data_IF_345256843453
#
_entry.id   IF_345256843453
#
_cell.length_a   1.000
_cell.length_b   1.000
_cell.length_c   1.000
_cell.angle_alpha   90.00
_cell.angle_beta   90.00
_cell.angle_gamma   90.00
#
_symmetry.space_group_name_H-M   'P 1'
#
loop_
_entity.id
_entity.type
_entity.pdbx_description
1 polymer ?
#
# COMPACT_ATOMS: atom_id res chain seq x y z
N UNK A 1 14.93 7.77 -13.75
CA UNK A 1 15.68 8.56 -12.81
C UNK A 1 15.44 9.55 -12.38
N UNK A 2 15.43 10.15 -11.21
CA UNK A 2 15.60 11.86 -10.95
C UNK A 2 16.80 12.59 -11.89
N UNK A 3 16.53 13.08 -12.54
CA UNK A 3 17.57 14.37 -12.75
C UNK A 3 17.26 15.93 -13.02
N UNK A 4 19.05 16.55 -12.86
CA UNK A 4 18.97 17.68 -12.29
C UNK A 4 19.27 18.61 -14.08
N UNK A 5 18.35 19.39 -14.25
CA UNK A 5 18.44 20.15 -15.61
C UNK A 5 19.37 21.16 -15.67
N UNK A 6 20.32 21.59 -15.12
CA UNK A 6 21.34 22.04 -14.73
C UNK A 6 20.87 23.92 -14.23
N UNK A 7 20.26 24.15 -14.42
CA UNK A 7 19.12 25.62 -14.30
C UNK A 7 18.03 25.73 -12.75
N UNK A 8 17.80 24.80 -12.32
CA UNK A 8 16.45 24.75 -11.22
C UNK A 8 15.92 23.46 -10.80
N UNK A 9 15.40 22.80 -11.71
CA UNK A 9 14.76 21.62 -11.39
C UNK A 9 15.46 20.08 -11.14
N UNK A 10 14.93 19.37 -10.36
CA UNK A 10 15.09 17.85 -10.12
C UNK A 10 13.71 17.07 -10.97
N UNK A 11 13.79 16.59 -11.71
CA UNK A 11 13.13 16.15 -12.52
C UNK A 11 12.82 14.49 -12.86
N UNK A 12 11.94 14.09 -13.23
CA UNK A 12 11.49 12.67 -13.82
C UNK A 12 11.20 12.01 -12.67
N UNK A 13 11.05 10.47 -12.88
CA UNK A 13 10.45 9.48 -12.17
C UNK A 13 11.53 8.22 -11.44
N UNK A 14 11.23 8.50 -10.03
CA UNK A 14 12.29 7.49 -9.18
C UNK A 14 12.08 6.28 -8.71
N UNK A 15 13.13 5.40 -9.47
CA UNK A 15 12.75 3.78 -10.16
C UNK A 15 13.17 3.34 -8.87
N UNK A 16 13.71 3.94 -7.51
CA UNK A 16 13.86 2.84 -6.50
C UNK A 16 13.80 3.27 -5.37
N UNK A 17 13.29 3.00 -4.46
CA UNK A 17 12.29 3.00 -2.98
C UNK A 17 13.72 3.42 -1.77
N UNK A 18 14.13 4.55 -1.23
CA UNK A 18 15.05 4.64 -0.25
C UNK A 18 15.31 5.98 0.26
N UNK A 19 15.66 6.52 1.23
CA UNK A 19 15.99 8.22 1.71
C UNK A 19 17.81 8.46 0.51
N UNK A 20 17.28 9.06 -0.08
CA UNK A 20 18.49 9.93 -0.52
C UNK A 20 18.64 11.21 -0.40
N UNK A 21 20.22 11.14 -0.16
CA UNK A 21 20.89 12.64 -0.07
C UNK A 21 21.09 13.58 -1.30
N UNK A 22 20.65 14.73 -1.46
CA UNK A 22 21.44 14.98 -2.54
C UNK A 22 21.90 16.67 -2.41
N UNK A 23 23.27 16.94 -2.50
CA UNK A 23 24.30 17.96 -2.25
C UNK A 23 23.38 18.56 -3.74
N UNK A 24 22.80 19.90 -3.38
CA UNK A 24 23.20 20.86 -4.51
C UNK A 24 23.82 21.74 -3.68
N UNK A 25 24.75 22.45 -5.26
CA UNK A 25 25.97 23.23 -4.90
C UNK A 25 24.90 24.38 -6.09
N UNK A 26 25.36 25.56 -5.49
CA UNK A 26 25.52 26.56 -6.31
C UNK A 26 26.91 27.65 -6.28
N UNK A 27 27.56 27.64 -7.16
CA UNK A 27 28.64 28.97 -7.57
C UNK A 27 28.14 29.89 -8.26
N UNK A 28 28.39 31.17 -7.96
CA UNK A 28 28.44 32.39 -8.72
C UNK A 28 29.22 32.90 -10.14
N UNK A 29 29.62 34.02 -10.42
CA UNK A 29 30.82 33.95 -11.56
C UNK A 29 31.97 34.46 -10.77
N UNK A 30 32.24 34.35 -9.57
CA UNK A 30 33.54 34.65 -8.71
C UNK A 30 33.83 33.32 -8.25
N UNK A 31 33.24 32.18 -8.63
CA UNK A 31 33.36 31.23 -8.10
C UNK A 31 33.34 31.02 -6.74
N UNK A 32 32.68 31.95 -6.00
CA UNK A 32 32.14 31.35 -4.69
C UNK A 32 30.68 30.23 -4.72
N UNK A 33 30.98 29.33 -4.06
CA UNK A 33 30.05 28.31 -3.76
C UNK A 33 29.41 28.08 -2.31
N UNK A 34 28.61 27.71 -2.78
CA UNK A 34 27.76 27.25 -1.12
C UNK A 34 26.68 26.23 -1.22
N UNK A 35 26.39 25.16 -0.54
CA UNK A 35 26.09 23.53 -0.55
C UNK A 35 25.01 23.57 0.16
N UNK A 36 23.97 22.44 -0.04
CA UNK A 36 22.79 22.70 0.50
C UNK A 36 22.51 21.25 0.68
N UNK A 37 22.28 20.35 1.65
CA UNK A 37 22.05 18.56 1.61
C UNK A 37 19.96 18.79 1.57
N UNK A 38 19.41 18.37 0.52
CA UNK A 38 17.85 18.18 0.14
C UNK A 38 18.14 16.40 0.25
N UNK A 39 16.82 16.34 1.02
CA UNK A 39 16.47 14.85 1.43
C UNK A 39 15.11 14.09 0.49
N UNK A 40 15.78 13.24 -0.49
CA UNK A 40 14.54 13.24 -1.04
C UNK A 40 14.10 11.70 -0.46
N UNK A 41 13.13 11.25 0.11
CA UNK A 41 12.36 10.05 0.25
C UNK A 41 11.49 9.84 -0.62
N UNK A 42 11.73 8.40 -1.16
CA UNK A 42 11.04 7.26 -2.32
C UNK A 42 10.70 6.37 -1.45
N UNK A 43 9.11 6.63 -1.47
CA UNK A 43 8.33 5.16 -1.08
C UNK A 43 7.88 4.42 -1.98
N UNK A 44 8.25 2.99 -2.07
CA UNK A 44 7.47 1.73 -2.75
C UNK A 44 6.44 2.26 -2.88
N UNK A 45 6.02 1.13 -3.87
CA UNK A 45 4.38 1.54 -4.44
C UNK A 45 3.72 0.61 -3.61
N UNK A 46 2.86 0.96 -2.76
CA UNK A 46 1.71 0.19 -2.27
C UNK A 46 1.05 -0.87 -2.78
N UNK A 47 1.15 -2.16 -3.03
CA UNK A 47 0.70 -3.12 -3.90
C UNK A 47 0.16 -4.55 -2.25
N UNK A 48 -0.98 -4.39 -2.75
CA UNK A 48 -1.69 -5.86 -1.59
C UNK A 48 -0.76 -7.18 -2.61
N UNK A 49 -0.55 -8.24 -1.82
CA UNK A 49 -0.82 -9.53 -2.46
C UNK A 49 -1.38 -10.22 -2.09
N UNK A 50 -2.14 -10.57 -0.96
CA UNK A 50 -2.99 -11.40 -1.12
C UNK A 50 -4.28 -11.10 -2.19
N UNK A 51 -3.81 -12.73 -2.69
CA UNK A 51 -4.46 -13.20 -4.23
C UNK A 51 -6.00 -14.02 -3.83
N UNK A 52 -5.76 -14.83 -3.17
CA UNK A 52 -6.67 -15.99 -2.56
C UNK A 52 -7.02 -15.86 -1.61
N UNK A 53 -8.03 -15.73 -0.84
CA UNK A 53 -8.77 -16.51 0.37
C UNK A 53 -8.93 -18.08 0.76
N UNK A 54 -8.58 -17.99 1.62
CA UNK A 54 -8.98 -20.11 1.92
C UNK A 54 -10.57 -20.03 2.04
N UNK A 55 -10.78 -20.84 2.05
CA UNK A 55 -12.19 -21.46 2.18
C UNK A 55 -12.76 -21.19 3.53
N UNK A 56 -13.72 -20.71 4.00
CA UNK A 56 -14.29 -20.49 5.22
C UNK A 56 -15.40 -21.70 5.48
N UNK A 57 -15.70 -22.07 6.67
CA UNK A 57 -16.66 -23.45 6.84
C UNK A 57 -18.14 -22.87 7.53
N UNK A 58 -19.46 -23.19 7.08
CA UNK A 58 -20.48 -22.48 7.67
C UNK A 58 -20.32 -23.00 9.46
N UNK A 59 -20.73 -21.97 10.35
CA UNK A 59 -20.53 -22.09 11.63
C UNK A 59 -19.21 -22.13 12.39
N UNK A 60 -18.08 -21.90 11.53
CA UNK A 60 -16.67 -22.04 11.96
C UNK A 60 -16.04 -20.87 12.33
N UNK A 61 -15.51 -20.67 13.00
CA UNK A 61 -14.12 -19.29 13.37
C UNK A 61 -13.50 -19.47 11.87
N UNK A 62 -13.93 -18.44 11.56
CA UNK A 62 -12.67 -17.71 9.57
C UNK A 62 -11.52 -16.95 10.12
N UNK A 63 -10.30 -16.99 9.98
CA UNK A 63 -9.73 -15.88 10.12
C UNK A 63 -8.51 -15.63 9.39
N UNK A 64 -8.17 -14.90 8.70
CA UNK A 64 -6.87 -15.16 7.55
C UNK A 64 -6.27 -12.92 7.89
N UNK A 65 -5.16 -13.19 7.54
CA UNK A 65 -4.19 -12.04 7.51
C UNK A 65 -3.72 -11.63 6.35
N UNK A 66 -4.15 -10.91 5.93
CA UNK A 66 -3.69 -10.03 4.45
C UNK A 66 -2.51 -9.59 4.71
N UNK A 67 -1.94 -9.84 3.39
CA UNK A 67 -0.80 -9.74 3.04
C UNK A 67 -0.40 -8.55 2.02
N UNK A 68 0.36 -7.26 2.22
CA UNK A 68 1.07 -6.49 0.66
C UNK A 68 2.34 -5.63 1.34
N UNK A 69 2.82 -5.14 0.28
CA UNK A 69 4.24 -4.93 0.20
C UNK A 69 4.18 -3.22 -0.20
N UNK A 70 5.27 -2.43 0.32
CA UNK A 70 5.58 -1.18 0.04
C UNK A 70 4.72 -0.13 0.83
N UNK A 71 4.40 1.33 0.33
CA UNK A 71 3.76 2.37 1.06
C UNK A 71 4.42 2.42 2.12
N UNK A 72 3.56 3.63 2.64
CA UNK A 72 4.25 4.54 4.10
C UNK A 72 3.12 3.88 5.28
N UNK A 73 3.52 3.88 6.26
CA UNK A 73 2.42 3.80 7.44
C UNK A 73 1.67 4.87 7.92
N UNK A 74 0.99 5.09 8.78
CA UNK A 74 0.12 3.86 8.90
C UNK A 74 -1.01 3.65 7.54
N UNK A 75 -1.07 2.22 7.79
CA UNK A 75 -2.25 1.41 6.57
C UNK A 75 -3.42 1.86 7.49
N UNK A 76 -4.74 1.44 6.50
CA UNK A 76 -5.86 1.43 6.63
C UNK A 76 -6.40 0.40 5.61
N UNK A 77 -6.93 -0.74 6.24
CA UNK A 77 -7.83 -1.66 5.68
C UNK A 77 -9.18 -1.61 5.51
N UNK A 78 -10.00 -2.07 4.63
CA UNK A 78 -11.12 -1.92 4.52
C UNK A 78 -11.54 -3.04 3.44
N UNK A 79 -12.93 -3.37 3.07
CA UNK A 79 -14.12 -4.11 2.32
C UNK A 79 -14.65 -3.62 2.12
N UNK A 80 -14.65 -3.18 0.47
CA UNK A 80 -15.66 -3.02 -0.31
C UNK A 80 -16.69 -3.80 -1.13
N UNK A 81 -17.84 -3.34 -1.42
CA UNK A 81 -18.73 -4.04 -2.82
C UNK A 81 -19.69 -5.00 -2.18
N UNK A 82 -19.75 -6.17 -2.40
CA UNK A 82 -20.77 -7.27 -1.86
C UNK A 82 -20.09 -7.99 -0.72
N UNK A 83 -19.03 -7.50 0.26
CA UNK A 83 -18.17 -8.36 1.31
C UNK A 83 -19.57 -9.02 2.49
N UNK A 84 -18.98 -10.41 2.63
CA UNK A 84 -20.33 -10.73 3.85
C UNK A 84 -20.70 -9.95 4.85
N UNK A 85 -21.57 -9.78 4.78
CA UNK A 85 -22.10 -9.27 6.51
C UNK A 85 -21.23 -9.74 7.79
N UNK A 86 -20.71 -11.18 7.39
CA UNK A 86 -20.17 -11.95 8.85
C UNK A 86 -19.04 -11.61 9.00
N UNK A 87 -17.99 -11.08 7.85
CA UNK A 87 -16.77 -10.85 7.66
C UNK A 87 -16.01 -9.64 7.56
N UNK A 88 -15.34 -9.19 8.81
CA UNK A 88 -14.64 -8.06 9.05
C UNK A 88 -13.21 -8.28 8.92
N UNK A 89 -12.54 -7.13 8.84
CA UNK A 89 -11.38 -6.61 8.77
C UNK A 89 -10.89 -5.98 9.79
N UNK A 90 -10.02 -6.19 10.28
CA UNK A 90 -9.19 -4.66 11.38
C UNK A 90 -9.31 -4.29 10.49
N UNK A 91 -9.02 -2.91 10.61
CA UNK A 91 -9.02 -0.99 10.10
C UNK A 91 -7.25 -1.27 9.64
N UNK A 92 -5.94 -1.65 11.17
CA UNK A 92 -5.55 -1.68 11.05
C UNK A 92 -4.16 -2.22 11.42
N UNK A 93 -4.56 -3.59 10.87
CA UNK A 93 -4.25 -5.17 10.74
C UNK A 93 -3.89 -5.81 9.73
N UNK A 94 -5.20 -5.29 8.91
CA UNK A 94 -5.61 -6.48 7.71
C UNK A 94 -5.91 -7.59 8.85
N UNK A 95 -6.21 -8.24 9.80
CA UNK A 95 -6.86 -9.10 10.01
C UNK A 95 -8.09 -9.33 9.51
N UNK A 96 -8.58 -10.65 8.83
CA UNK A 96 -9.97 -10.54 8.18
C UNK A 96 -10.82 -11.81 9.40
N UNK A 97 -11.77 -11.49 10.10
CA UNK A 97 -12.37 -12.69 11.03
C UNK A 97 -14.18 -12.51 10.66
N UNK A 98 -14.54 -13.50 11.17
CA UNK A 98 -15.81 -13.53 11.31
C UNK A 98 -16.10 -15.01 11.40
N UNK A 99 -17.60 -15.50 11.44
CA UNK A 99 -18.28 -16.84 11.42
C UNK A 99 -18.90 -17.02 10.56
N UNK A 100 -19.25 -17.38 9.17
CA UNK A 100 -20.50 -17.70 8.06
C UNK A 100 -21.27 -18.27 8.30
N UNK A 101 -22.87 -17.77 8.51
CA UNK A 101 -24.30 -18.27 8.05
C UNK A 101 -24.32 -18.95 7.50
N UNK A 102 -24.01 -19.13 6.38
CA UNK A 102 -24.81 -19.65 4.84
C UNK A 102 -23.63 -20.10 3.89
N UNK A 103 -23.70 -21.10 3.41
CA UNK A 103 -22.93 -21.45 2.41
C UNK A 103 -22.65 -20.69 0.95
N UNK A 104 -21.46 -20.48 0.44
CA UNK A 104 -21.88 -20.14 -1.05
C UNK A 104 -20.59 -19.31 -1.29
N UNK A 105 -20.48 -18.87 -2.26
CA UNK A 105 -19.37 -17.91 -2.84
C UNK A 105 -19.68 -15.90 -2.78
N UNK A 106 -18.76 -15.52 -2.18
CA UNK A 106 -18.74 -14.16 -2.33
C UNK A 106 -17.55 -13.43 -3.08
N UNK A 107 -18.10 -12.53 -3.84
CA UNK A 107 -17.05 -11.48 -4.47
C UNK A 107 -16.99 -10.37 -4.08
N UNK A 108 -16.18 -9.90 -3.52
CA UNK A 108 -16.03 -8.22 -2.96
C UNK A 108 -14.46 -8.08 -3.27
N UNK A 109 -14.25 -6.73 -2.77
CA UNK A 109 -13.04 -6.07 -3.03
C UNK A 109 -12.11 -5.99 -1.42
N UNK A 110 -10.89 -5.71 -1.31
CA UNK A 110 -10.09 -5.65 -0.50
C UNK A 110 -9.55 -4.08 -1.19
N UNK A 111 -9.07 -3.29 -0.17
CA UNK A 111 -8.91 -1.84 -0.22
C UNK A 111 -7.65 -1.55 0.86
N UNK A 112 -6.42 -1.24 0.43
CA UNK A 112 -5.59 -0.70 1.51
C UNK A 112 -5.19 0.40 0.68
N UNK A 113 -4.78 1.77 1.95
CA UNK A 113 -4.38 3.09 1.97
C UNK A 113 -3.69 3.33 2.91
N UNK A 114 -2.57 3.95 2.22
CA UNK A 114 -1.54 4.49 3.21
C UNK A 114 -1.21 5.77 3.69
N UNK A 115 -0.13 6.33 4.22
CA UNK A 115 -0.61 7.22 5.21
C UNK A 115 -0.13 8.77 4.19
N UNK A 116 0.61 8.37 2.85
CA UNK A 116 0.83 8.98 2.00
C UNK A 116 -0.26 9.48 0.91
N UNK A 117 -1.43 8.39 1.64
CA UNK A 117 -2.62 8.86 0.16
C UNK A 117 -2.58 7.62 -1.07
N UNK A 118 -1.47 6.46 -1.06
CA UNK A 118 -1.89 5.96 -1.83
C UNK A 118 -2.55 4.58 -1.64
N UNK A 119 -3.25 3.95 -2.62
CA UNK A 119 -4.26 3.06 -2.39
C UNK A 119 -4.23 1.93 -3.52
N UNK A 120 -4.48 0.81 -2.85
CA UNK A 120 -4.01 -0.48 -3.75
C UNK A 120 -5.22 -1.50 -2.96
N UNK A 121 -6.20 -1.75 -4.34
CA UNK A 121 -7.39 -2.73 -4.20
C UNK A 121 -7.09 -4.04 -5.03
N UNK A 122 -7.97 -5.07 -4.52
CA UNK A 122 -7.65 -6.13 -5.11
C UNK A 122 -9.14 -6.60 -5.22
N UNK A 123 -9.80 -7.09 -6.68
CA UNK A 123 -10.98 -8.20 -6.28
C UNK A 123 -10.72 -9.74 -5.88
N UNK A 124 -11.93 -10.18 -4.76
CA UNK A 124 -11.92 -11.59 -4.47
C UNK A 124 -12.64 -12.22 -4.58
N UNK A 125 -12.14 -13.21 -4.61
CA UNK A 125 -13.50 -14.39 -4.02
C UNK A 125 -13.01 -15.55 -2.87
N UNK A 126 -14.42 -15.63 -1.81
CA UNK A 126 -14.45 -16.09 -0.96
C UNK A 126 -15.06 -17.36 -0.92
N UNK A 127 -14.95 -18.27 -0.38
CA UNK A 127 -16.25 -19.88 -0.66
C UNK A 127 -16.33 -20.06 0.83
N UNK A 128 -17.41 -19.65 1.05
CA UNK A 128 -18.06 -20.77 2.70
C UNK A 128 -18.74 -22.36 1.59
N UNK A 129 -18.01 -23.06 2.21
CA UNK A 129 -18.75 -24.59 2.55
C UNK A 129 -19.11 -24.72 3.44
N UNK A 130 -20.47 -25.43 3.46
CA UNK A 130 -21.41 -26.17 4.17
C UNK A 130 -20.81 -26.59 5.45
#
# INVERSE_FOLDING_TARGET
GLTFDGTAGISGTPTKSGVFKVLVSITDHDGLATSINVTVNVVAKLTLTTRKLDSATVGASYAETLTHRGGARPFHYDLTGKAPKWLHVGARTGKLSGTPKSAGTFRFRIEIRDALGAVSTRSVKLTVNA
#
